data_IF_485667241376
#
_entry.id   IF_485667241376
#
_cell.length_a   1.000
_cell.length_b   1.000
_cell.length_c   1.000
_cell.angle_alpha   90.00
_cell.angle_beta   90.00
_cell.angle_gamma   90.00
#
_symmetry.space_group_name_H-M   'P 1'
#
loop_
_entity.id
_entity.type
_entity.pdbx_description
1 polymer ?
#
# COMPACT_ATOMS: atom_id res chain seq x y z
N UNK A 1 -31.01 -5.19 -4.08
CA UNK A 1 -29.67 -5.67 -4.46
C UNK A 1 -29.80 -6.67 -5.64
N UNK A 2 -28.77 -5.79 -6.60
CA UNK A 2 -28.75 -7.22 -7.76
C UNK A 2 -28.45 -8.43 -7.31
N UNK A 3 -28.45 -9.40 -8.45
CA UNK A 3 -27.44 -10.64 -8.28
C UNK A 3 -25.95 -10.20 -8.41
N UNK A 4 -25.09 -11.14 -7.62
CA UNK A 4 -23.86 -11.33 -7.75
C UNK A 4 -23.39 -11.43 -9.03
N UNK A 5 -22.30 -10.97 -9.68
CA UNK A 5 -21.80 -11.25 -11.32
C UNK A 5 -21.23 -12.43 -10.64
N UNK A 6 -21.28 -13.45 -12.00
CA UNK A 6 -21.20 -14.86 -12.13
C UNK A 6 -20.01 -14.61 -13.56
N UNK A 7 -18.95 -15.05 -13.37
CA UNK A 7 -18.34 -15.35 -14.71
C UNK A 7 -18.08 -17.16 -15.26
N UNK A 8 -19.00 -16.94 -16.29
CA UNK A 8 -19.37 -18.51 -16.82
C UNK A 8 -18.34 -18.74 -17.87
N UNK A 9 -17.71 -18.13 -18.67
CA UNK A 9 -16.81 -17.94 -19.87
C UNK A 9 -15.81 -17.18 -19.98
N UNK A 10 -14.45 -17.73 -20.51
CA UNK A 10 -13.38 -17.00 -21.24
C UNK A 10 -13.05 -17.24 -22.50
N UNK A 11 -12.16 -16.26 -23.15
CA UNK A 11 -11.87 -16.54 -24.49
C UNK A 11 -10.79 -15.34 -24.87
N UNK A 12 -9.40 -15.67 -24.81
CA UNK A 12 -9.12 -16.96 -24.97
C UNK A 12 -8.59 -17.63 -22.99
N UNK A 13 -8.80 -18.53 -23.27
CA UNK A 13 -9.00 -19.45 -21.93
C UNK A 13 -7.64 -19.41 -20.68
N UNK A 14 -6.72 -19.27 -21.68
CA UNK A 14 -4.69 -18.91 -21.65
C UNK A 14 -4.01 -18.21 -22.30
N UNK A 15 -3.14 -17.42 -22.02
CA UNK A 15 -2.40 -16.40 -22.74
C UNK A 15 -1.25 -15.75 -21.66
N UNK A 16 0.01 -15.09 -22.41
CA UNK A 16 0.53 -13.98 -22.03
C UNK A 16 0.29 -12.82 -21.28
N UNK A 17 0.80 -12.18 -20.36
CA UNK A 17 0.88 -10.90 -20.30
C UNK A 17 0.15 -9.77 -21.10
N UNK A 18 -1.20 -9.20 -20.83
CA UNK A 18 -1.36 -8.19 -22.09
C UNK A 18 -2.90 -8.90 -23.14
N UNK A 19 -3.01 -10.20 -22.99
CA UNK A 19 -3.74 -10.66 -24.01
C UNK A 19 -5.30 -10.08 -23.37
N UNK A 20 -5.17 -10.01 -24.65
CA UNK A 20 -7.46 -9.40 -24.61
C UNK A 20 -8.16 -10.48 -24.35
N UNK A 21 -8.35 -10.73 -22.76
CA UNK A 21 -9.60 -11.46 -22.83
C UNK A 21 -10.94 -10.93 -22.60
N UNK A 22 -11.38 -11.94 -23.47
CA UNK A 22 -13.22 -11.54 -23.40
C UNK A 22 -13.91 -12.49 -22.13
N UNK A 23 -14.61 -11.94 -21.34
CA UNK A 23 -15.26 -12.60 -20.17
C UNK A 23 -16.59 -12.22 -20.33
N UNK A 24 -17.12 -13.54 -20.65
CA UNK A 24 -18.80 -13.65 -20.83
C UNK A 24 -19.29 -14.16 -19.15
N UNK A 25 -20.26 -14.03 -18.48
CA UNK A 25 -20.67 -14.06 -17.33
C UNK A 25 -22.30 -13.68 -17.55
N UNK A 26 -22.85 -13.70 -16.25
CA UNK A 26 -24.44 -13.19 -15.64
C UNK A 26 -24.51 -12.13 -14.78
N UNK A 27 -24.76 -11.05 -15.02
CA UNK A 27 -24.93 -9.43 -13.95
C UNK A 27 -23.68 -9.12 -13.68
N UNK A 28 -22.79 -9.12 -15.40
CA UNK A 28 -21.55 -8.37 -15.00
C UNK A 28 -21.38 -6.76 -15.02
N UNK A 29 -23.02 -6.25 -14.53
CA UNK A 29 -23.04 -5.18 -14.30
C UNK A 29 -24.32 -4.59 -15.46
N UNK A 30 -24.88 -3.59 -14.54
CA UNK A 30 -26.41 -3.14 -15.88
C UNK A 30 -25.89 -1.66 -16.68
N UNK A 31 -24.90 -0.77 -16.11
CA UNK A 31 -24.23 0.01 -16.85
C UNK A 31 -22.44 0.23 -16.63
N UNK A 32 -21.97 1.23 -17.65
CA UNK A 32 -20.32 0.78 -17.43
C UNK A 32 -19.72 1.35 -16.41
N UNK A 33 -20.96 2.63 -15.38
CA UNK A 33 -20.05 3.25 -14.11
C UNK A 33 -20.63 2.04 -13.10
N UNK A 34 -20.92 0.85 -13.26
CA UNK A 34 -21.77 0.10 -12.20
C UNK A 34 -20.53 -1.20 -12.15
N UNK A 35 -19.28 -1.29 -12.80
CA UNK A 35 -18.02 -1.80 -12.97
C UNK A 35 -17.34 -1.42 -11.67
N UNK A 36 -16.70 -2.06 -11.04
CA UNK A 36 -15.97 -0.68 -10.17
C UNK A 36 -14.65 -1.41 -9.85
N UNK A 37 -14.72 -2.76 -9.84
CA UNK A 37 -13.64 -3.73 -9.54
C UNK A 37 -13.35 -5.04 -10.84
N UNK A 38 -12.27 -5.17 -11.44
CA UNK A 38 -11.65 -6.50 -12.37
C UNK A 38 -10.46 -6.79 -11.54
N UNK A 39 -10.36 -8.30 -11.15
CA UNK A 39 -9.50 -9.10 -11.22
C UNK A 39 -9.00 -10.12 -11.77
N UNK A 40 -8.06 -10.08 -12.68
CA UNK A 40 -7.79 -11.87 -13.48
C UNK A 40 -6.48 -12.42 -12.72
N UNK A 41 -6.34 -13.86 -12.11
CA UNK A 41 -5.32 -13.86 -11.41
C UNK A 41 -4.55 -13.26 -10.51
N UNK A 42 -5.53 -12.71 -9.66
CA UNK A 42 -5.33 -11.52 -8.77
C UNK A 42 -4.45 -10.11 -9.19
N UNK A 43 -4.33 -9.83 -10.07
CA UNK A 43 -4.00 -8.79 -10.58
C UNK A 43 -5.35 -7.39 -11.04
N UNK A 44 -5.28 -6.60 -10.52
CA UNK A 44 -6.04 -5.56 -10.54
C UNK A 44 -5.95 -5.11 -12.20
N UNK A 45 -6.71 -5.28 -13.20
CA UNK A 45 -7.41 -5.05 -14.52
C UNK A 45 -8.29 -4.35 -14.98
N UNK A 46 -9.31 -3.74 -14.09
CA UNK A 46 -10.23 -2.28 -14.24
C UNK A 46 -10.08 -1.27 -14.90
N UNK A 47 -8.56 -1.06 -14.95
CA UNK A 47 -8.28 0.47 -15.86
C UNK A 47 -8.41 -0.13 -17.52
N UNK A 48 -8.06 -1.55 -17.73
CA UNK A 48 -7.70 -2.20 -19.20
C UNK A 48 -9.61 -2.79 -19.33
N UNK A 49 -10.59 -2.88 -18.26
CA UNK A 49 -11.55 -2.65 -18.64
C UNK A 49 -12.94 -2.07 -19.36
N UNK A 50 -13.32 -2.75 -20.59
CA UNK A 50 -14.48 -1.76 -21.14
C UNK A 50 -15.83 -3.15 -21.10
N UNK A 51 -16.52 -2.31 -20.36
CA UNK A 51 -17.80 -2.86 -20.11
C UNK A 51 -18.98 -2.89 -21.57
N UNK A 52 -19.17 -3.83 -21.85
CA UNK A 52 -20.28 -3.88 -23.19
C UNK A 52 -21.40 -3.86 -22.98
N UNK A 53 -21.90 -4.81 -22.06
CA UNK A 53 -23.25 -5.32 -22.07
C UNK A 53 -22.93 -6.27 -20.38
N UNK A 54 -24.61 -6.42 -19.72
CA UNK A 54 -24.64 -7.07 -18.60
C UNK A 54 -23.89 -8.55 -18.57
N UNK A 55 -23.31 -9.37 -19.80
CA UNK A 55 -23.12 -10.90 -19.96
C UNK A 55 -21.75 -10.63 -20.79
N UNK A 56 -21.24 -9.26 -20.92
CA UNK A 56 -19.86 -9.14 -21.68
C UNK A 56 -19.03 -8.03 -21.06
N UNK A 57 -17.51 -8.53 -20.49
CA UNK A 57 -16.58 -7.50 -20.05
C UNK A 57 -15.39 -7.59 -20.99
N UNK A 58 -14.65 -6.82 -21.68
CA UNK A 58 -13.28 -7.11 -22.49
C UNK A 58 -12.53 -6.48 -21.71
N UNK A 59 -11.08 -7.26 -20.92
CA UNK A 59 -9.98 -6.40 -20.59
C UNK A 59 -8.92 -7.04 -20.93
N UNK A 60 -7.72 -6.77 -20.43
CA UNK A 60 -6.24 -7.10 -20.96
C UNK A 60 -5.70 -7.81 -19.42
N UNK A 61 -5.05 -8.83 -19.64
CA UNK A 61 -4.92 -9.79 -18.84
C UNK A 61 -3.82 -8.73 -18.40
N UNK A 62 -3.50 -8.92 -16.46
CA UNK A 62 -2.13 -8.29 -16.04
C UNK A 62 -0.90 -9.12 -16.16
N UNK A 63 0.01 -9.08 -15.36
CA UNK A 63 1.28 -9.72 -15.04
C UNK A 63 1.54 -10.89 -14.40
N UNK A 64 0.17 -11.95 -14.41
CA UNK A 64 0.00 -12.82 -13.57
C UNK A 64 0.52 -14.22 -13.92
N UNK A 65 1.32 -14.88 -13.10
CA UNK A 65 1.67 -16.08 -13.02
C UNK A 65 0.91 -17.56 -12.73
N UNK A 66 0.54 -18.74 -13.53
CA UNK A 66 -0.13 -19.82 -13.26
C UNK A 66 -1.45 -19.43 -13.65
N UNK A 67 -2.48 -19.94 -12.34
CA UNK A 67 -3.70 -20.26 -12.97
C UNK A 67 -4.83 -19.75 -11.85
N UNK A 68 -5.66 -18.62 -12.31
CA UNK A 68 -6.32 -18.01 -11.44
C UNK A 68 -7.46 -17.13 -11.52
N UNK A 69 -8.51 -17.09 -10.48
CA UNK A 69 -9.54 -17.11 -11.16
C UNK A 69 -10.14 -15.02 -11.37
N UNK A 70 -10.92 -15.15 -11.77
CA UNK A 70 -11.52 -13.81 -12.18
C UNK A 70 -12.72 -13.14 -11.81
N UNK A 71 -12.29 -12.21 -11.00
CA UNK A 71 -13.30 -11.75 -9.90
C UNK A 71 -13.72 -10.42 -10.59
N UNK A 72 -15.23 -10.15 -10.87
CA UNK A 72 -16.05 -9.38 -11.46
C UNK A 72 -16.75 -8.44 -10.11
N UNK A 73 -16.08 -7.35 -9.71
CA UNK A 73 -16.68 -6.52 -8.66
C UNK A 73 -17.68 -5.30 -9.25
N UNK A 74 -18.93 -5.64 -9.18
CA UNK A 74 -19.85 -4.55 -9.67
C UNK A 74 -20.65 -3.59 -7.86
N UNK A 75 -21.07 -2.16 -8.47
CA UNK A 75 -21.46 -1.57 -7.20
C UNK A 75 -22.84 -2.16 -6.81
N UNK A 76 -23.36 -2.82 -8.14
CA UNK A 76 -25.48 -3.25 -7.57
C UNK A 76 -24.85 -4.41 -7.11
N UNK A 77 -23.96 -5.36 -7.33
CA UNK A 77 -24.45 -6.95 -7.01
C UNK A 77 -23.21 -7.29 -6.32
N UNK A 78 -22.21 -6.19 -5.84
CA UNK A 78 -20.77 -6.85 -5.00
C UNK A 78 -19.55 -7.66 -5.77
N UNK A 79 -18.89 -8.20 -4.81
CA UNK A 79 -17.92 -9.34 -5.72
C UNK A 79 -18.36 -10.53 -5.90
N UNK A 80 -18.34 -10.97 -7.33
CA UNK A 80 -18.61 -11.80 -7.90
C UNK A 80 -17.76 -13.42 -8.02
N UNK A 81 -18.00 -14.09 -8.79
CA UNK A 81 -17.24 -15.88 -8.10
C UNK A 81 -17.53 -15.76 -10.09
N UNK A 82 -16.26 -16.99 -10.14
CA UNK A 82 -15.89 -17.63 -11.38
C UNK A 82 -15.96 -19.19 -11.32
N UNK A 83 -16.67 -19.80 -12.48
CA UNK A 83 -16.83 -20.85 -12.75
C UNK A 83 -15.31 -21.75 -13.88
N UNK A 84 -14.88 -20.35 -13.71
CA UNK A 84 -13.30 -20.62 -15.03
C UNK A 84 -12.53 -19.92 -14.86
N UNK A 85 -11.42 -20.81 -14.80
CA UNK A 85 -10.26 -20.05 -14.63
C UNK A 85 -9.02 -19.72 -16.05
N UNK A 86 -8.59 -18.52 -15.70
CA UNK A 86 -7.68 -18.14 -16.68
C UNK A 86 -5.94 -18.09 -16.03
N UNK A 87 -5.32 -19.35 -17.37
CA UNK A 87 -4.20 -19.74 -17.16
C UNK A 87 -3.05 -18.56 -17.55
N UNK A 88 -2.91 -17.53 -16.60
CA UNK A 88 -1.51 -16.88 -17.02
C UNK A 88 -0.41 -17.08 -17.46
N UNK A 89 -0.01 -17.44 -18.32
CA UNK A 89 1.30 -17.94 -18.96
C UNK A 89 2.51 -16.83 -18.29
N UNK A 90 3.01 -16.95 -17.48
CA UNK A 90 3.85 -16.26 -16.53
C UNK A 90 5.33 -15.91 -17.38
N UNK A 91 5.59 -16.11 -18.84
CA UNK A 91 6.49 -16.27 -19.57
C UNK A 91 6.80 -14.46 -19.89
N UNK A 92 7.56 -13.61 -19.20
CA UNK A 92 8.32 -12.58 -19.80
C UNK A 92 9.50 -13.96 -20.49
N UNK A 93 8.83 -13.89 -21.90
CA UNK A 93 10.12 -14.38 -22.68
C UNK A 93 11.22 -13.30 -22.27
N UNK A 94 12.44 -13.84 -22.47
CA UNK A 94 13.44 -12.85 -22.86
C UNK A 94 13.41 -12.46 -24.24
N UNK A 95 12.15 -11.41 -24.24
CA UNK A 95 12.16 -11.07 -25.82
C UNK A 95 12.62 -10.29 -26.57
N UNK A 96 13.37 -11.07 -27.24
CA UNK A 96 14.75 -10.35 -28.02
C UNK A 96 14.88 -9.00 -28.28
N UNK A 97 15.64 -8.23 -28.24
CA UNK A 97 15.61 -6.92 -28.86
C UNK A 97 14.14 -6.32 -30.02
N UNK A 98 14.26 -7.37 -31.32
CA UNK A 98 13.54 -7.56 -32.09
C UNK A 98 11.92 -8.29 -32.31
N UNK A 99 11.46 -8.61 -31.19
CA UNK A 99 10.18 -9.18 -31.02
C UNK A 99 9.58 -8.42 -30.17
N UNK A 100 7.98 -8.24 -30.74
CA UNK A 100 6.90 -7.32 -30.02
C UNK A 100 6.51 -8.07 -28.41
N UNK A 101 6.11 -6.98 -27.71
CA UNK A 101 5.72 -7.57 -26.38
C UNK A 101 4.31 -6.51 -26.37
N UNK A 102 3.09 -7.29 -25.77
CA UNK A 102 1.30 -6.42 -25.62
C UNK A 102 1.85 -5.76 -24.33
N UNK A 103 2.68 -5.63 -23.26
CA UNK A 103 3.11 -5.17 -22.27
C UNK A 103 4.31 -4.86 -21.89
N UNK A 104 4.81 -3.16 -21.42
CA UNK A 104 5.37 -2.40 -21.36
C UNK A 104 6.91 -3.62 -20.31
N UNK A 105 7.46 -3.66 -20.97
CA UNK A 105 8.51 -4.54 -20.35
C UNK A 105 9.98 -3.47 -19.87
N UNK A 106 9.78 -2.93 -18.99
CA UNK A 106 10.84 -2.27 -17.86
C UNK A 106 12.23 -2.35 -18.49
N UNK A 107 12.42 -2.23 -19.91
CA UNK A 107 13.43 -2.41 -20.99
C UNK A 107 14.56 -1.32 -20.11
N UNK A 108 15.55 -1.60 -18.87
CA UNK A 108 16.52 -1.22 -18.86
C UNK A 108 17.14 -2.04 -17.84
N UNK A 109 17.95 -2.91 -18.03
CA UNK A 109 19.25 -3.40 -16.57
C UNK A 109 19.87 -1.70 -17.30
N UNK A 110 20.25 -0.64 -16.00
CA UNK A 110 21.30 0.09 -15.79
C UNK A 110 22.40 -0.48 -15.49
N UNK A 111 23.23 -0.71 -16.15
CA UNK A 111 24.53 -1.25 -16.15
C UNK A 111 24.96 -1.04 -14.58
N UNK A 112 25.19 -2.58 -14.01
CA UNK A 112 25.32 -3.25 -12.80
C UNK A 112 26.72 -2.39 -12.61
N UNK A 113 26.48 -1.39 -11.94
CA UNK A 113 27.55 -0.63 -11.42
C UNK A 113 27.58 -0.57 -9.99
N UNK A 114 27.76 -1.87 -9.98
CA UNK A 114 27.77 -2.71 -8.61
C UNK A 114 29.15 -1.43 -7.51
N UNK A 115 28.37 -0.78 -6.57
CA UNK A 115 28.85 -0.06 -5.91
C UNK A 115 28.70 1.33 -6.45
N UNK A 116 27.95 2.24 -6.32
CA UNK A 116 28.16 3.81 -5.95
C UNK A 116 26.89 4.72 -6.19
N UNK A 117 25.53 4.36 -6.60
CA UNK A 117 24.37 5.18 -6.02
C UNK A 117 23.27 4.08 -5.76
N UNK A 118 22.43 4.18 -4.48
CA UNK A 118 21.14 3.60 -3.98
C UNK A 118 20.24 4.71 -4.94
N UNK A 119 19.75 4.25 -6.04
CA UNK A 119 18.58 4.57 -6.49
C UNK A 119 17.47 3.70 -5.82
N UNK A 120 16.09 3.58 -5.25
CA UNK A 120 15.25 3.22 -4.67
C UNK A 120 14.07 2.48 -5.49
N UNK A 121 15.14 1.68 -6.38
CA UNK A 121 13.99 0.92 -7.17
C UNK A 121 15.11 -0.71 -7.33
N UNK A 122 15.13 -1.64 -6.46
CA UNK A 122 15.64 -3.09 -6.68
C UNK A 122 14.74 -3.77 -8.07
N UNK A 123 15.08 -3.87 -9.33
CA UNK A 123 15.06 -4.84 -10.38
C UNK A 123 15.74 -6.10 -9.75
N UNK A 124 15.08 -7.16 -9.21
CA UNK A 124 15.45 -8.67 -8.87
C UNK A 124 15.02 -9.64 -10.31
N UNK A 125 14.59 -9.02 -11.22
CA UNK A 125 13.58 -9.66 -12.15
C UNK A 125 14.70 -10.15 -13.89
N UNK A 126 15.82 -9.91 -13.67
CA UNK A 126 17.16 -10.61 -14.82
C UNK A 126 18.22 -10.80 -13.79
N UNK A 127 18.21 -11.36 -13.42
CA UNK A 127 19.46 -12.13 -12.93
C UNK A 127 20.29 -12.59 -14.46
N UNK A 128 21.10 -12.30 -15.59
CA UNK A 128 21.83 -12.46 -16.86
C UNK A 128 22.40 -14.09 -16.20
N UNK A 129 21.96 -15.00 -17.06
CA UNK A 129 22.40 -16.20 -17.35
C UNK A 129 23.95 -16.31 -16.94
N UNK A 130 24.30 -16.65 -15.90
CA UNK A 130 25.54 -16.80 -15.36
C UNK A 130 26.30 -17.39 -16.73
N UNK A 131 26.50 -18.56 -17.58
CA UNK A 131 26.88 -19.02 -18.69
C UNK A 131 26.84 -17.97 -19.86
N UNK A 132 26.27 -17.02 -20.17
CA UNK A 132 26.34 -15.85 -20.97
C UNK A 132 25.47 -16.49 -22.28
N UNK A 133 24.72 -17.63 -22.05
CA UNK A 133 24.20 -18.34 -23.32
C UNK A 133 22.95 -17.21 -23.08
N UNK A 134 22.32 -17.77 -24.37
CA UNK A 134 20.78 -17.50 -24.79
C UNK A 134 19.85 -18.23 -24.73
N UNK A 135 18.63 -18.39 -23.63
CA UNK A 135 17.83 -19.23 -23.28
C UNK A 135 16.68 -18.89 -24.03
N UNK A 136 16.73 -18.20 -25.49
CA UNK A 136 15.73 -17.97 -26.21
C UNK A 136 14.90 -19.04 -26.83
N UNK A 137 13.96 -19.40 -26.51
CA UNK A 137 13.25 -20.25 -27.59
C UNK A 137 13.15 -21.65 -26.49
N UNK A 138 14.00 -21.83 -25.25
CA UNK A 138 13.53 -23.06 -24.63
C UNK A 138 12.10 -22.90 -23.79
N UNK A 139 11.65 -23.76 -24.13
CA UNK A 139 10.01 -24.26 -23.82
C UNK A 139 10.24 -24.99 -22.69
N UNK A 140 10.07 -24.28 -21.57
CA UNK A 140 10.18 -25.37 -20.13
C UNK A 140 9.52 -26.32 -19.97
N UNK A 141 9.53 -27.30 -20.60
CA UNK A 141 9.27 -28.80 -20.48
C UNK A 141 9.68 -29.36 -19.72
N UNK A 142 8.31 -29.67 -18.25
CA UNK A 142 8.33 -30.52 -17.43
C UNK A 142 9.57 -29.88 -15.79
N UNK A 143 8.66 -28.71 -15.39
CA UNK A 143 8.69 -28.29 -14.04
C UNK A 143 8.21 -29.40 -12.81
N UNK A 144 7.46 -30.21 -12.88
CA UNK A 144 6.26 -31.38 -12.51
C UNK A 144 7.51 -32.57 -11.97
N UNK A 145 8.19 -32.72 -12.98
CA UNK A 145 8.61 -34.50 -12.80
C UNK A 145 10.39 -33.53 -12.25
N UNK A 146 10.75 -32.89 -12.86
CA UNK A 146 11.86 -32.10 -11.95
C UNK A 146 11.80 -32.24 -10.22
N UNK A 147 10.52 -31.85 -10.07
CA UNK A 147 10.42 -31.60 -8.19
C UNK A 147 9.84 -33.35 -7.50
N UNK A 148 9.91 -33.81 -8.26
CA UNK A 148 9.81 -35.67 -7.50
C UNK A 148 11.91 -35.84 -7.89
N UNK A 149 12.51 -35.77 -8.50
CA UNK A 149 13.74 -36.54 -8.64
C UNK A 149 14.95 -35.56 -8.03
N UNK A 150 14.38 -34.42 -7.37
CA UNK A 150 15.52 -33.10 -6.82
C UNK A 150 14.37 -32.57 -5.16
N UNK A 151 13.96 -33.35 -4.32
CA UNK A 151 13.30 -32.66 -3.09
C UNK A 151 13.84 -32.12 -2.49
N UNK A 152 13.82 -30.42 -1.79
CA UNK A 152 14.34 -29.58 -1.52
C UNK A 152 15.45 -28.97 -2.23
N UNK A 153 15.94 -28.96 -3.69
CA UNK A 153 16.76 -28.01 -4.55
C UNK A 153 16.30 -27.01 -5.01
N UNK A 154 16.78 -25.81 -5.42
CA UNK A 154 16.46 -24.97 -5.76
C UNK A 154 17.01 -24.98 -7.33
N UNK A 155 17.02 -24.53 -8.42
CA UNK A 155 18.04 -24.14 -9.27
C UNK A 155 18.04 -22.27 -9.58
N UNK A 156 17.80 -21.90 -8.24
CA UNK A 156 17.65 -20.45 -8.07
C UNK A 156 18.90 -19.81 -7.29
N UNK A 157 19.77 -19.07 -8.00
CA UNK A 157 21.38 -18.72 -7.41
C UNK A 157 21.58 -17.98 -6.49
N UNK A 158 19.97 -17.56 -5.68
CA UNK A 158 20.11 -17.17 -4.28
C UNK A 158 19.47 -17.44 -3.49
N UNK A 159 19.35 -18.74 -3.71
CA UNK A 159 18.58 -19.76 -2.64
C UNK A 159 20.00 -20.08 -2.19
N UNK A 160 19.93 -21.06 -0.66
CA UNK A 160 20.97 -21.73 -0.15
C UNK A 160 21.25 -23.08 -0.17
N UNK A 161 19.83 -23.36 -1.03
CA UNK A 161 19.83 -24.77 -1.65
C UNK A 161 19.99 -24.91 -3.38
N UNK A 162 20.91 -24.18 -3.83
CA UNK A 162 21.12 -24.60 -4.69
C UNK A 162 21.68 -25.24 -5.41
N UNK A 163 20.96 -25.87 -6.60
CA UNK A 163 21.81 -27.18 -7.39
C UNK A 163 22.41 -26.82 -8.62
N UNK A 164 23.65 -26.87 -8.78
CA UNK A 164 23.86 -26.60 -10.74
C UNK A 164 23.53 -27.59 -11.49
N UNK A 165 22.91 -28.86 -11.17
CA UNK A 165 22.04 -29.91 -12.05
C UNK A 165 20.97 -29.49 -12.21
N UNK A 166 20.18 -29.14 -10.80
CA UNK A 166 18.64 -28.46 -11.40
C UNK A 166 18.94 -27.31 -12.28
N UNK A 167 19.47 -26.52 -11.82
CA UNK A 167 19.58 -25.48 -12.90
C UNK A 167 19.87 -25.59 -14.38
N UNK A 168 20.93 -26.34 -14.87
CA UNK A 168 21.17 -27.16 -15.70
C UNK A 168 19.89 -27.24 -16.60
N UNK A 169 19.22 -28.15 -16.05
CA UNK A 169 17.83 -28.74 -16.77
C UNK A 169 16.68 -27.68 -16.37
N UNK A 170 16.77 -27.32 -15.56
CA UNK A 170 15.67 -26.04 -15.79
C UNK A 170 15.50 -25.10 -16.50
N UNK A 171 16.74 -24.34 -16.84
CA UNK A 171 17.18 -23.39 -18.13
C UNK A 171 17.99 -23.47 -19.37
N UNK A 172 18.97 -24.39 -19.43
CA UNK A 172 19.62 -25.10 -20.30
C UNK A 172 19.32 -26.42 -20.87
N UNK A 173 18.24 -26.95 -20.70
CA UNK A 173 18.00 -28.96 -21.08
C UNK A 173 18.12 -28.87 -22.70
N UNK A 174 17.74 -27.67 -23.47
CA UNK A 174 17.98 -27.45 -25.19
C UNK A 174 19.22 -26.81 -25.41
N UNK A 175 19.91 -26.88 -24.34
CA UNK A 175 21.65 -25.98 -24.73
C UNK A 175 22.60 -27.48 -25.48
N UNK A 176 23.04 -27.29 -26.67
CA UNK A 176 24.51 -28.49 -26.77
C UNK A 176 25.38 -28.26 -25.76
N UNK A 177 25.91 -29.08 -25.69
CA UNK A 177 27.46 -29.58 -24.89
C UNK A 177 28.37 -28.85 -25.31
N UNK A 178 28.54 -28.50 -26.45
CA UNK A 178 29.45 -27.78 -26.78
C UNK A 178 29.26 -25.82 -26.55
N UNK A 179 28.03 -25.28 -26.50
CA UNK A 179 27.72 -24.10 -25.94
C UNK A 179 28.01 -23.99 -24.29
N UNK A 180 27.50 -25.50 -23.70
CA UNK A 180 27.81 -25.59 -22.06
C UNK A 180 29.32 -25.02 -21.58
N UNK A 181 30.23 -26.01 -23.11
CA UNK A 181 31.45 -25.77 -22.74
C UNK A 181 32.11 -24.57 -22.73
N UNK A 182 31.71 -23.45 -23.64
CA UNK A 182 31.80 -22.28 -24.08
C UNK A 182 31.12 -21.10 -22.97
N UNK A 183 29.94 -21.47 -22.24
CA UNK A 183 29.53 -20.63 -21.05
C UNK A 183 30.13 -21.23 -20.14
N UNK A 184 31.05 -22.51 -20.23
CA UNK A 184 32.08 -22.50 -18.78
C UNK A 184 33.20 -21.44 -19.05
N UNK A 185 33.74 -21.21 -20.12
CA UNK A 185 35.13 -20.44 -19.88
C UNK A 185 34.62 -19.00 -19.99
N UNK A 186 33.36 -18.90 -20.53
CA UNK A 186 32.79 -17.46 -19.73
C UNK A 186 32.50 -17.08 -18.75
N UNK A 187 32.36 -17.63 -17.85
CA UNK A 187 32.13 -18.21 -16.37
C UNK A 187 33.04 -17.68 -15.40
N UNK A 188 33.95 -18.63 -15.61
CA UNK A 188 35.60 -18.42 -15.49
C UNK A 188 36.40 -17.36 -15.49
N UNK A 189 36.13 -16.54 -16.95
CA UNK A 189 36.94 -15.63 -17.10
C UNK A 189 35.93 -13.94 -16.23
N UNK A 190 34.37 -14.19 -15.99
CA UNK A 190 33.73 -13.52 -15.38
C UNK A 190 34.15 -13.20 -13.82
N UNK A 191 34.24 -14.76 -13.52
CA UNK A 191 34.86 -14.61 -12.11
C UNK A 191 36.21 -14.09 -11.91
N UNK A 192 37.01 -14.43 -12.66
CA UNK A 192 38.46 -13.73 -12.78
C UNK A 192 38.51 -12.22 -12.71
N UNK A 193 37.55 -11.74 -13.40
CA UNK A 193 37.57 -10.17 -13.48
C UNK A 193 36.58 -9.49 -12.73
N UNK A 194 35.68 -10.43 -11.86
CA UNK A 194 34.89 -9.91 -10.72
C UNK A 194 36.47 -9.68 -9.52
N UNK A 195 37.18 -10.36 -9.18
CA UNK A 195 38.56 -10.56 -8.46
C UNK A 195 39.07 -9.71 -8.59
N UNK A 196 39.49 -9.11 -10.08
CA UNK A 196 40.41 -8.21 -10.11
C UNK A 196 39.88 -6.65 -10.22
N UNK A 197 38.60 -6.78 -10.78
CA UNK A 197 37.93 -5.56 -10.45
C UNK A 197 37.39 -5.19 -8.94
N UNK A 198 37.21 -6.10 -7.52
CA UNK A 198 37.12 -5.98 -6.47
C UNK A 198 38.45 -5.40 -6.06
N UNK A 199 39.29 -6.03 -6.30
CA UNK A 199 40.86 -5.23 -5.73
C UNK A 199 41.05 -4.23 -6.54
N UNK A 200 40.46 -3.69 -7.67
CA UNK A 200 40.99 -2.32 -8.48
C UNK A 200 40.05 -1.08 -7.44
N UNK A 201 38.86 -1.54 -7.80
CA UNK A 201 37.67 -0.84 -6.40
C UNK A 201 38.28 -0.35 -5.32
N UNK A 202 38.33 -1.22 -3.97
CA UNK A 202 39.42 -1.05 -3.32
C UNK A 202 40.95 -0.18 -3.00
N UNK A 203 41.21 -0.26 -4.09
CA UNK A 203 42.66 0.54 -4.00
C UNK A 203 42.52 1.69 -4.23
N UNK A 204 41.25 2.28 -5.66
CA UNK A 204 40.92 3.31 -5.31
C UNK A 204 40.49 4.06 -4.67
N UNK A 205 39.28 2.93 -3.95
CA UNK A 205 38.43 4.00 -3.01
C UNK A 205 38.80 3.51 -1.28
N UNK A 206 40.15 3.12 -1.08
CA UNK A 206 40.67 2.54 -0.09
C UNK A 206 40.96 4.24 0.87
N UNK A 207 40.81 5.15 1.06
CA UNK A 207 40.79 6.25 1.84
C UNK A 207 38.92 6.44 2.08
N UNK A 208 38.23 6.49 1.48
CA UNK A 208 36.81 6.30 1.91
C UNK A 208 36.41 5.23 2.84
N UNK A 209 36.83 4.82 2.25
CA UNK A 209 36.68 2.85 3.48
C UNK A 209 37.71 3.30 4.46
N UNK A 210 38.63 3.44 4.07
CA UNK A 210 39.31 4.31 5.73
C UNK A 210 38.39 4.79 6.59
N UNK A 211 38.29 5.66 5.77
CA UNK A 211 36.91 7.00 6.66
C UNK A 211 35.64 6.51 6.83
N UNK A 212 35.48 5.59 6.78
CA UNK A 212 33.90 5.30 6.70
C UNK A 212 34.04 4.33 7.96
N UNK A 213 35.14 3.17 8.13
CA UNK A 213 35.63 2.69 8.97
C UNK A 213 36.13 3.27 10.72
N UNK A 214 36.74 4.22 9.99
CA UNK A 214 36.76 5.15 11.40
C UNK A 214 35.60 5.55 11.82
N UNK A 215 34.83 5.95 10.79
CA UNK A 215 33.45 6.70 11.45
C UNK A 215 32.50 5.97 12.77
N UNK A 216 32.58 4.13 12.00
CA UNK A 216 32.22 3.43 12.52
C UNK A 216 32.98 3.25 13.79
N UNK A 217 33.96 2.67 13.95
CA UNK A 217 34.59 3.05 15.48
C UNK A 217 34.38 4.13 16.25
N UNK A 218 34.27 5.32 15.51
CA UNK A 218 33.83 6.44 16.49
C UNK A 218 32.56 6.30 16.72
N UNK A 219 31.69 5.93 16.10
CA UNK A 219 30.06 6.07 16.61
C UNK A 219 29.61 4.36 17.75
N UNK A 220 30.60 3.10 17.44
CA UNK A 220 30.42 2.03 18.41
C UNK A 220 31.33 2.75 19.67
N UNK A 221 32.71 3.71 19.55
CA UNK A 221 33.14 4.36 21.19
C UNK A 221 32.25 5.52 21.93
N UNK A 222 31.94 6.33 21.02
CA UNK A 222 30.65 7.00 21.21
C UNK A 222 29.38 6.30 22.33
N UNK A 223 28.86 5.21 21.48
CA UNK A 223 27.80 4.10 22.10
C UNK A 223 28.04 3.44 23.21
N UNK A 224 29.38 2.98 23.13
CA UNK A 224 30.06 2.35 24.96
C UNK A 224 30.29 3.08 25.57
N UNK A 225 30.61 4.67 25.48
CA UNK A 225 30.41 5.77 26.49
C UNK A 225 29.47 5.71 26.81
N UNK A 226 27.91 6.20 26.05
CA UNK A 226 26.29 6.28 26.34
C UNK A 226 26.05 5.01 27.34
N UNK A 227 26.36 3.77 26.88
CA UNK A 227 25.80 2.77 27.51
C UNK A 227 26.47 2.83 29.18
N UNK A 228 27.87 3.40 29.30
CA UNK A 228 28.04 3.04 30.81
C UNK A 228 27.68 4.48 31.43
N UNK A 229 27.36 5.29 31.06
CA UNK A 229 26.56 6.74 31.67
C UNK A 229 25.61 6.47 31.49
N UNK A 230 24.73 6.39 30.90
CA UNK A 230 22.80 6.08 30.68
C UNK A 230 22.56 4.53 31.15
N UNK A 231 23.31 3.22 31.43
CA UNK A 231 23.05 2.09 31.38
C UNK A 231 22.13 1.72 29.79
N UNK A 232 22.06 0.57 30.13
CA UNK A 232 21.05 -0.24 28.34
C UNK A 232 20.36 0.69 28.22
N UNK A 233 19.30 1.38 28.51
CA UNK A 233 18.03 2.01 28.21
C UNK A 233 18.28 3.33 28.43
N UNK A 234 18.95 4.12 27.61
CA UNK A 234 19.34 5.59 27.63
C UNK A 234 17.71 6.58 27.02
N UNK A 235 16.77 5.95 26.83
CA UNK A 235 15.73 6.85 25.97
C UNK A 235 14.58 6.84 27.39
N UNK A 236 14.86 5.84 28.61
CA UNK A 236 13.82 5.57 29.84
C UNK A 236 13.27 7.17 30.23
N UNK A 237 14.57 7.54 30.65
CA UNK A 237 15.01 9.39 31.25
C UNK A 237 14.54 9.91 30.28
N UNK A 238 14.70 10.40 29.44
CA UNK A 238 13.84 10.78 28.52
C UNK A 238 12.26 10.78 28.43
N UNK A 239 11.93 9.34 28.24
CA UNK A 239 10.59 8.68 27.63
C UNK A 239 9.70 9.84 29.27
N UNK A 240 10.37 9.19 30.24
CA UNK A 240 9.93 9.54 31.65
C UNK A 240 9.62 11.15 31.73
N UNK A 241 10.90 11.99 31.45
CA UNK A 241 10.54 13.50 31.17
C UNK A 241 9.84 14.05 30.58
N UNK A 242 8.76 13.07 28.92
CA UNK A 242 8.28 13.95 28.38
C UNK A 242 6.96 13.67 29.06
N UNK A 243 6.72 12.28 29.71
CA UNK A 243 5.69 11.82 30.32
C UNK A 243 5.14 12.87 31.53
N UNK A 244 6.41 12.98 32.07
CA UNK A 244 6.18 14.71 32.84
C UNK A 244 5.64 15.84 33.00
N UNK A 245 6.25 16.44 31.66
CA UNK A 245 5.98 17.26 30.74
C UNK A 245 4.80 17.76 30.75
N UNK A 246 4.55 16.33 29.66
CA UNK A 246 2.47 15.81 29.51
C UNK A 246 1.63 16.31 30.49
N UNK A 247 2.25 15.33 32.05
CA UNK A 247 1.24 15.54 33.14
C UNK A 247 0.96 17.16 33.59
N UNK A 248 1.89 17.38 33.96
CA UNK A 248 2.27 18.92 34.22
C UNK A 248 1.76 19.86 33.83
N UNK A 249 1.40 19.84 32.25
CA UNK A 249 0.52 20.12 31.20
C UNK A 249 -0.67 19.93 31.25
N UNK A 250 -0.99 18.97 31.41
CA UNK A 250 -2.68 18.73 31.58
C UNK A 250 -3.20 19.56 32.80
N UNK A 251 -2.51 19.36 34.19
CA UNK A 251 -2.62 20.15 34.80
C UNK A 251 -2.68 21.34 35.32
N UNK A 252 -1.89 22.49 34.51
CA UNK A 252 -1.55 23.64 34.28
C UNK A 252 -3.23 24.13 33.32
N UNK A 253 -3.41 23.25 32.23
CA UNK A 253 -4.45 23.42 31.64
C UNK A 253 -5.85 23.53 32.13
N UNK A 254 -6.06 22.02 32.89
CA UNK A 254 -7.55 21.89 33.41
C UNK A 254 -7.97 22.89 34.12
N UNK A 255 -7.12 23.31 34.84
CA UNK A 255 -7.35 24.59 35.83
C UNK A 255 -7.46 25.73 34.90
N UNK A 256 -7.28 26.33 33.74
CA UNK A 256 -6.79 27.32 33.28
C UNK A 256 -8.86 26.94 32.19
N UNK A 257 -9.11 25.86 32.15
CA UNK A 257 -10.26 25.44 31.51
C UNK A 257 -11.59 25.45 31.87
N UNK A 258 -11.30 24.85 33.08
CA UNK A 258 -12.10 25.12 34.24
C UNK A 258 -12.92 26.64 34.78
N UNK A 259 -11.37 26.99 34.82
CA UNK A 259 -11.74 28.73 35.03
C UNK A 259 -12.43 29.19 33.72
N UNK A 260 -12.30 29.00 32.42
CA UNK A 260 -12.80 29.58 31.33
C UNK A 260 -14.23 28.92 31.09
N UNK A 261 -14.35 27.39 31.60
CA UNK A 261 -16.06 27.39 31.62
C UNK A 261 -16.82 27.89 32.68
N UNK A 262 -16.68 28.39 33.75
CA UNK A 262 -16.71 29.55 34.39
C UNK A 262 -17.51 30.56 34.06
N UNK A 263 -16.46 30.93 33.77
CA UNK A 263 -16.42 32.57 33.04
C UNK A 263 -17.57 32.87 32.03
N UNK A 264 -17.61 31.44 31.18
CA UNK A 264 -18.07 31.41 30.13
C UNK A 264 -20.07 31.47 30.39
N UNK A 265 -20.05 30.26 31.41
CA UNK A 265 -21.35 29.86 32.14
C UNK A 265 -21.76 31.31 32.87
N UNK A 266 -20.75 31.96 33.22
CA UNK A 266 -21.39 33.58 33.97
C UNK A 266 -21.59 34.15 32.85
N UNK A 267 -21.31 34.59 31.63
CA UNK A 267 -21.17 35.63 30.50
C UNK A 267 -22.45 35.03 29.72
N UNK A 268 -23.12 33.40 30.04
CA UNK A 268 -24.25 32.81 29.37
C UNK A 268 -25.27 33.07 29.90
N UNK A 269 -25.24 33.33 31.33
CA UNK A 269 -26.66 33.35 32.58
C UNK A 269 -26.85 34.92 32.48
N UNK A 270 -25.37 35.94 32.21
CA UNK A 270 -25.85 37.34 32.01
C UNK A 270 -26.34 37.72 30.76
N UNK A 271 -26.10 37.44 30.19
CA UNK A 271 -26.78 37.55 28.23
C UNK A 271 -27.82 37.02 28.47
N UNK A 272 -28.71 35.77 29.24
CA UNK A 272 -29.51 35.59 29.45
C UNK A 272 -30.59 36.52 30.28
N UNK A 273 -30.09 36.67 31.08
CA UNK A 273 -30.87 37.84 32.00
C UNK A 273 -31.25 38.77 31.47
N UNK A 274 -30.06 39.87 31.01
CA UNK A 274 -29.98 40.77 30.26
C UNK A 274 -30.74 40.83 28.98
N UNK A 275 -30.78 39.88 28.08
CA UNK A 275 -32.26 39.72 27.04
C UNK A 275 -33.64 39.50 27.49
N UNK A 276 -33.43 38.75 28.64
CA UNK A 276 -34.41 38.92 29.17
C UNK A 276 -35.63 39.45 30.43
N UNK A 277 -34.89 40.59 30.43
CA UNK A 277 -34.45 41.37 31.54
C UNK A 277 -35.94 41.75 32.34
N UNK A 278 -37.28 41.69 31.12
CA UNK A 278 -38.64 42.10 31.61
C UNK A 278 -39.29 41.24 31.84
N UNK A 279 -39.18 39.81 31.52
CA UNK A 279 -39.49 38.32 31.79
C UNK A 279 -39.20 37.94 33.36
N UNK A 280 -37.87 38.70 33.74
CA UNK A 280 -37.28 37.89 35.09
C UNK A 280 -37.95 39.08 36.31
N UNK A 281 -38.26 40.59 35.47
CA UNK A 281 -38.89 41.91 36.80
C UNK A 281 -40.25 41.53 36.72
N UNK A 282 -40.78 40.45 35.68
CA UNK A 282 -42.60 40.77 35.66
C UNK A 282 -43.38 40.55 36.67
N UNK A 283 -42.86 39.54 37.71
CA UNK A 283 -43.53 39.17 39.24
C UNK A 283 -43.85 40.40 39.90
N UNK A 284 -42.55 41.45 40.09
CA UNK A 284 -42.29 42.37 40.80
C UNK A 284 -42.99 43.36 40.27
N UNK A 285 -43.04 44.10 39.22
CA UNK A 285 -43.35 44.76 38.43
C UNK A 285 -45.04 44.23 38.39
N UNK A 286 -45.40 43.07 38.46
CA UNK A 286 -46.97 43.60 38.66
C UNK A 286 -47.50 43.77 40.09
N UNK A 287 -46.66 42.95 41.13
CA UNK A 287 -47.12 42.79 42.60
C UNK A 287 -47.13 44.22 42.83
N UNK A 288 -45.79 45.58 41.94
CA UNK A 288 -45.98 46.95 42.42
C UNK A 288 -46.78 47.18 41.73
N UNK A 289 -47.42 47.20 40.84
CA UNK A 289 -48.77 47.51 39.95
C UNK A 289 -50.02 47.55 40.38
N UNK A 290 -50.03 45.94 40.85
CA UNK A 290 -51.22 45.48 41.16
C UNK A 290 -51.64 46.18 42.64
N UNK A 291 -50.99 46.21 43.64
CA UNK A 291 -50.77 47.05 44.65
C UNK A 291 -51.38 48.59 44.66
N UNK A 292 -50.80 48.94 43.96
CA UNK A 292 -50.93 50.65 43.36
C UNK A 292 -52.71 50.69 42.46
N UNK A 293 -53.36 49.61 42.45
CA UNK A 293 -54.58 49.47 41.53
C UNK A 293 -54.54 49.97 40.31
N UNK A 294 -53.62 49.30 39.78
CA UNK A 294 -53.09 49.78 38.15
C UNK A 294 -53.39 48.71 37.41
N UNK A 295 -54.88 48.19 37.23
CA UNK A 295 -55.05 46.61 36.66
C UNK A 295 -54.92 46.27 35.48
N UNK A 296 -55.12 47.60 34.72
CA UNK A 296 -55.12 47.66 33.31
C UNK A 296 -53.70 47.41 32.85
N UNK A 297 -52.80 48.17 33.09
CA UNK A 297 -51.33 48.02 32.96
C UNK A 297 -50.95 46.46 33.05
N UNK A 298 -50.80 46.02 34.07
CA UNK A 298 -50.98 44.62 34.50
C UNK A 298 -50.88 43.59 33.91
N UNK A 299 -52.47 43.72 33.13
CA UNK A 299 -53.34 42.97 31.71
C UNK A 299 -52.56 42.78 30.14
N UNK A 300 -52.30 44.10 30.25
CA UNK A 300 -51.09 44.27 29.09
C UNK A 300 -49.81 43.81 29.29
N UNK A 301 -48.81 44.40 30.40
CA UNK A 301 -47.20 43.37 30.51
C UNK A 301 -47.91 41.60 30.51
N UNK A 302 -48.72 41.38 30.99
CA UNK A 302 -49.07 40.01 30.73
C UNK A 302 -49.39 39.24 29.06
N UNK A 303 -50.17 40.39 28.62
CA UNK A 303 -50.87 40.27 27.61
C UNK A 303 -49.03 40.22 26.21
N UNK A 304 -48.22 41.30 26.72
CA UNK A 304 -47.25 41.42 25.92
C UNK A 304 -46.50 39.99 26.57
N UNK A 305 -45.87 39.88 27.55
CA UNK A 305 -44.89 38.75 27.67
C UNK A 305 -45.71 37.52 27.02
N UNK A 306 -47.00 36.47 27.54
CA UNK A 306 -47.70 35.95 26.29
C UNK A 306 -47.49 36.32 25.17
N UNK A 307 -48.02 37.26 24.22
CA UNK A 307 -47.56 37.00 22.73
C UNK A 307 -46.06 36.50 22.74
N UNK A 308 -44.82 37.30 23.25
CA UNK A 308 -44.08 36.65 22.80
C UNK A 308 -43.27 35.73 23.44
N UNK A 309 -43.73 34.76 24.29
CA UNK A 309 -43.15 33.93 25.23
C UNK A 309 -43.99 32.74 24.99
N UNK A 310 -44.84 32.70 24.36
CA UNK A 310 -45.98 31.45 24.46
C UNK A 310 -45.44 30.47 23.55
N UNK A 311 -44.34 30.30 22.58
CA UNK A 311 -44.93 29.35 21.63
C UNK A 311 -42.95 29.06 21.49
N UNK A 312 -42.12 29.14 22.79
CA UNK A 312 -40.84 29.01 22.73
C UNK A 312 -40.80 27.52 23.62
N UNK A 313 -40.93 26.43 22.26
CA UNK A 313 -40.70 24.99 23.39
C UNK A 313 -39.27 25.07 23.55
N UNK A 314 -38.92 24.87 24.63
CA UNK A 314 -37.88 24.47 25.40
C UNK A 314 -37.27 23.06 24.94
N UNK A 315 -36.66 22.84 24.48
CA UNK A 315 -35.53 21.99 24.45
C UNK A 315 -34.83 21.24 25.22
#
# INVERSE_FOLDING_TARGET
>A
MAPQPVVTGLSPKEGPPGTRVIIRGEFLGLKPTDLIGLKICGFDCLLSAEWVSPNKIIARSGPAKGIGDIIVTTRSGGEGTSSVQFRAIGNHEIIGPLKESAVWIDEAPSQNFAWGRRTLVQSVLTQEDPLGLSTEGNEQKNVENLRELFPNNSGDLLQENFSPALFLLEKHSATTFADLKAGLNYLNRKVESQKEGQLSFLKSNAGSVIDQLDTLMNIRDKLQEDQKQYGPEPLKVLQEEIENSISESENIFTDVLLRKEKADSTRAVLLALSRHKFLFCLPNSVEKRAAAGEFDIVVNDYARAKSRFSKTEIP
#
